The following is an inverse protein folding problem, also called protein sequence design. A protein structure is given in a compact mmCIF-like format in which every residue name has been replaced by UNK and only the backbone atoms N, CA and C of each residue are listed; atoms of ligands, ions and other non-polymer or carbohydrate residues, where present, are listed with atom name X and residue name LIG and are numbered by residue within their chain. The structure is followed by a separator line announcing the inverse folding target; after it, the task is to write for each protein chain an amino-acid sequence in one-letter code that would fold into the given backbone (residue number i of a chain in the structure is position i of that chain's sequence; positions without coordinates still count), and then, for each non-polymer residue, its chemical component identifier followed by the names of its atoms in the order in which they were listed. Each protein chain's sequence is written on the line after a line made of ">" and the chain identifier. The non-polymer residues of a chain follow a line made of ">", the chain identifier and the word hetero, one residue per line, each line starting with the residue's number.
data_IF_976327753404
#
_entry.id   IF_976327753404
#
_cell.length_a   1.000
_cell.length_b   1.000
_cell.length_c   1.000
_cell.angle_alpha   90.00
_cell.angle_beta   90.00
_cell.angle_gamma   90.00
#
_symmetry.space_group_name_H-M   'P 1'
#
loop_
_entity.id
_entity.type
_entity.pdbx_description
1 polymer ?
#
# COMPACT_ATOMS: atom_id res chain seq x y z
N UNK A 1 25.22 12.15 54.06
CA UNK A 1 24.35 10.94 53.19
C UNK A 1 24.38 11.47 51.71
N UNK A 2 24.97 11.11 51.24
CA UNK A 2 24.46 11.44 49.44
C UNK A 2 23.43 10.79 48.86
N UNK A 3 22.43 11.32 48.37
CA UNK A 3 21.44 10.65 47.69
C UNK A 3 21.32 10.48 46.05
N UNK A 4 21.56 9.29 46.13
CA UNK A 4 21.95 8.72 44.93
C UNK A 4 20.23 8.76 43.76
N UNK A 5 20.29 9.65 42.97
CA UNK A 5 18.95 9.82 42.20
C UNK A 5 19.18 8.76 41.08
N UNK A 6 18.51 7.99 41.01
CA UNK A 6 18.64 6.91 40.08
C UNK A 6 17.79 7.64 38.62
N UNK A 7 18.18 8.07 37.60
CA UNK A 7 17.56 7.89 36.31
C UNK A 7 16.74 6.73 35.73
N UNK A 8 15.64 6.40 35.86
CA UNK A 8 15.14 5.35 35.26
C UNK A 8 15.10 5.87 33.84
N UNK A 9 15.93 5.82 32.87
CA UNK A 9 15.67 6.15 31.27
C UNK A 9 15.11 4.88 31.22
N UNK A 10 14.02 5.07 30.74
CA UNK A 10 12.66 4.56 30.26
C UNK A 10 12.93 4.93 28.73
N UNK A 11 13.32 3.60 28.27
CA UNK A 11 13.84 3.85 26.79
C UNK A 11 13.04 2.73 26.00
N UNK A 12 12.02 4.56 25.83
CA UNK A 12 10.59 4.00 24.80
C UNK A 12 11.32 3.74 23.35
N UNK A 13 11.66 1.96 23.48
CA UNK A 13 11.86 1.36 22.26
C UNK A 13 10.02 1.88 21.00
N UNK A 14 10.62 2.85 20.75
CA UNK A 14 9.63 3.05 19.45
C UNK A 14 9.32 1.81 18.69
N UNK A 15 8.35 1.01 18.16
CA UNK A 15 8.02 -0.72 17.56
C UNK A 15 8.31 0.45 16.31
N UNK A 16 9.27 0.54 15.51
CA UNK A 16 9.23 0.56 13.94
C UNK A 16 8.43 -0.63 13.07
N UNK A 17 7.65 -1.02 13.70
CA UNK A 17 6.47 -1.81 12.98
C UNK A 17 6.88 -1.42 11.48
N UNK A 18 7.87 -1.58 10.27
CA UNK A 18 7.55 -1.70 9.13
C UNK A 18 6.76 -3.09 8.86
N UNK A 19 5.40 -2.48 8.36
CA UNK A 19 4.92 -3.70 7.55
C UNK A 19 5.50 -4.53 6.64
N UNK A 20 4.77 -5.59 6.19
CA UNK A 20 5.20 -6.27 5.47
C UNK A 20 4.12 -6.53 4.87
N UNK A 21 3.75 -7.09 3.73
CA UNK A 21 2.46 -7.84 2.33
C UNK A 21 2.95 -8.53 1.79
N UNK A 22 2.55 -9.71 1.49
CA UNK A 22 2.70 -11.00 0.84
C UNK A 22 1.53 -10.83 -0.13
N UNK A 23 1.58 -10.22 -1.62
CA UNK A 23 0.37 -10.07 -2.18
C UNK A 23 0.47 -10.82 -3.65
N UNK A 24 -0.50 -10.98 -4.42
CA UNK A 24 -0.76 -11.85 -5.54
C UNK A 24 -2.11 -11.01 -6.09
N UNK A 25 -2.06 -11.30 -7.35
CA UNK A 25 -3.18 -11.02 -8.34
C UNK A 25 -3.96 -11.97 -8.75
N UNK A 26 -5.25 -12.23 -8.53
CA UNK A 26 -6.27 -13.31 -9.32
C UNK A 26 -6.46 -12.75 -10.29
N UNK A 27 -6.70 -13.74 -11.22
CA UNK A 27 -7.69 -13.48 -12.39
C UNK A 27 -8.72 -15.19 -12.16
N UNK A 28 -9.97 -14.27 -12.41
CA UNK A 28 -11.21 -15.31 -11.92
C UNK A 28 -11.71 -15.55 -13.73
N UNK A 29 -11.86 -17.01 -13.63
CA UNK A 29 -12.81 -17.94 -14.99
C UNK A 29 -13.99 -16.86 -15.00
N UNK A 30 -14.31 -17.11 -16.81
CA UNK A 30 -15.13 -15.99 -17.06
C UNK A 30 -16.28 -16.95 -16.75
N UNK A 31 -17.43 -16.07 -15.91
CA UNK A 31 -18.68 -16.50 -15.38
C UNK A 31 -18.34 -17.31 -13.89
N UNK A 32 -17.20 -17.08 -13.66
CA UNK A 32 -16.72 -17.30 -11.96
C UNK A 32 -17.12 -16.68 -11.08
N UNK A 33 -16.99 -15.04 -11.24
CA UNK A 33 -17.01 -13.72 -10.10
C UNK A 33 -17.69 -14.20 -9.09
N UNK A 34 -18.82 -14.26 -9.08
CA UNK A 34 -20.07 -14.62 -7.96
C UNK A 34 -19.76 -15.58 -7.01
N UNK A 35 -18.83 -17.00 -7.99
CA UNK A 35 -18.87 -18.06 -6.76
C UNK A 35 -17.22 -17.92 -6.22
N UNK A 36 -16.69 -17.30 -7.05
CA UNK A 36 -15.08 -16.97 -6.33
C UNK A 36 -15.19 -15.67 -5.24
N UNK A 37 -16.03 -14.66 -5.81
CA UNK A 37 -16.08 -13.68 -4.47
C UNK A 37 -16.80 -14.63 -3.36
N UNK A 38 -18.14 -15.43 -3.69
CA UNK A 38 -19.06 -15.83 -2.40
C UNK A 38 -17.64 -17.04 -1.56
N UNK A 39 -16.59 -17.82 -2.19
CA UNK A 39 -15.77 -18.34 -1.66
C UNK A 39 -14.72 -17.81 -0.54
N UNK A 40 -14.25 -16.48 -0.90
CA UNK A 40 -13.43 -15.61 -0.80
C UNK A 40 -13.91 -15.37 0.81
N UNK A 41 -15.21 -14.86 0.53
CA UNK A 41 -15.69 -13.88 1.86
C UNK A 41 -15.95 -14.96 2.50
N UNK A 42 -16.60 -16.04 2.48
CA UNK A 42 -16.74 -17.18 3.61
C UNK A 42 -15.73 -17.72 4.20
N UNK A 43 -14.40 -17.48 3.57
CA UNK A 43 -12.97 -17.83 3.89
C UNK A 43 -12.87 -17.41 4.66
N UNK A 44 -12.34 -15.69 4.74
CA UNK A 44 -12.21 -14.52 5.18
C UNK A 44 -12.93 -14.41 6.94
N UNK A 45 -14.36 -14.51 6.38
CA UNK A 45 -15.56 -14.42 7.50
C UNK A 45 -15.06 -15.63 8.42
N UNK A 46 -14.86 -16.78 7.97
CA UNK A 46 -14.21 -18.20 8.93
C UNK A 46 -12.86 -18.09 9.46
N UNK A 47 -11.88 -17.53 8.43
CA UNK A 47 -10.31 -17.21 9.44
C UNK A 47 -9.90 -16.17 9.31
N UNK A 48 -9.98 -14.68 9.07
CA UNK A 48 -9.29 -14.07 9.01
C UNK A 48 -10.23 -12.55 9.36
N UNK A 49 -10.75 -12.96 10.52
CA UNK A 49 -10.88 -12.03 11.32
C UNK A 49 -10.66 -10.92 12.46
N UNK A 50 -8.76 -11.34 12.42
CA UNK A 50 -8.34 -10.28 12.76
C UNK A 50 -7.69 -9.41 11.95
N UNK A 51 -7.73 -7.81 12.72
CA UNK A 51 -7.16 -6.91 11.83
C UNK A 51 -5.33 -6.96 12.15
N UNK A 52 -4.51 -7.75 12.91
CA UNK A 52 -3.58 -7.64 13.76
C UNK A 52 -2.31 -9.31 13.06
N UNK A 53 -3.43 -10.61 12.79
CA UNK A 53 -2.95 -11.50 12.38
C UNK A 53 -3.82 -12.37 11.47
N UNK A 54 -2.88 -12.66 10.11
CA UNK A 54 -3.54 -13.06 9.11
C UNK A 54 -4.48 -12.52 8.34
N UNK A 55 -4.28 -11.02 8.68
CA UNK A 55 -5.03 -10.30 7.76
C UNK A 55 -4.62 -9.75 6.34
N UNK A 56 -6.03 -10.23 5.71
CA UNK A 56 -6.22 -10.18 3.87
C UNK A 56 -7.07 -9.10 3.55
N UNK A 57 -6.40 -8.33 2.82
CA UNK A 57 -7.26 -7.12 2.23
C UNK A 57 -7.28 -7.52 0.75
N UNK A 58 -8.07 -6.98 0.24
CA UNK A 58 -9.12 -7.51 -1.27
C UNK A 58 -9.34 -6.39 -2.26
N UNK A 59 -8.49 -5.92 -3.23
CA UNK A 59 -8.46 -4.70 -4.29
C UNK A 59 -9.53 -5.31 -5.34
N UNK A 60 -10.40 -4.84 -6.09
CA UNK A 60 -10.55 -4.94 -7.08
C UNK A 60 -9.79 -4.16 -8.09
N UNK A 61 -9.19 -4.21 -9.48
CA UNK A 61 -8.71 -3.53 -10.26
C UNK A 61 -9.64 -2.79 -11.30
N UNK A 62 -10.17 -1.62 -11.31
CA UNK A 62 -10.92 -1.28 -12.20
C UNK A 62 -10.34 -0.75 -13.91
N UNK A 63 -8.77 0.11 -13.83
CA UNK A 63 -8.46 -0.01 -14.75
C UNK A 63 -7.39 -0.23 -15.01
N UNK A 64 -6.52 -0.09 -16.09
CA UNK A 64 -4.67 -0.79 -16.68
C UNK A 64 -5.06 -1.97 -16.94
N UNK A 65 -3.27 -2.49 -17.11
CA UNK A 65 -3.61 -4.04 -17.86
C UNK A 65 -3.77 -4.85 -16.91
N UNK A 66 -4.63 -5.04 -15.45
CA UNK A 66 -4.89 -6.10 -14.80
C UNK A 66 -6.36 -5.66 -14.71
N UNK A 67 -7.21 -4.83 -15.60
CA UNK A 67 -8.52 -4.70 -15.18
C UNK A 67 -9.30 -5.69 -15.03
N UNK A 68 -10.10 -6.00 -14.08
CA UNK A 68 -10.58 -6.92 -13.83
C UNK A 68 -10.66 -8.56 -12.91
N UNK A 69 -8.90 -7.78 -12.24
CA UNK A 69 -8.23 -8.87 -11.60
C UNK A 69 -8.60 -8.37 -9.90
N UNK A 70 -8.60 -9.08 -9.04
CA UNK A 70 -8.02 -8.69 -7.70
C UNK A 70 -6.75 -9.06 -7.36
N UNK A 71 -6.26 -7.76 -6.32
CA UNK A 71 -4.80 -7.54 -5.55
C UNK A 71 -5.19 -8.14 -4.43
N UNK A 72 -4.72 -9.18 -4.05
CA UNK A 72 -4.90 -9.50 -2.50
C UNK A 72 -3.36 -9.69 -1.95
N UNK A 73 -3.89 -9.02 -0.55
CA UNK A 73 -2.47 -8.65 0.41
C UNK A 73 -2.85 -9.82 1.89
N UNK A 74 -1.96 -10.09 1.95
CA UNK A 74 -1.73 -10.65 3.78
C UNK A 74 -0.46 -9.52 4.36
N UNK A 75 -1.22 -8.56 5.06
CA UNK A 75 -0.28 -7.86 6.02
C UNK A 75 -0.28 -8.43 7.24
N UNK A 76 1.26 -7.93 7.51
CA UNK A 76 1.97 -8.66 8.87
C UNK A 76 2.81 -7.24 9.93
N UNK A 77 2.93 -7.12 11.14
CA UNK A 77 4.14 -6.86 11.24
C UNK A 77 5.19 -6.03 10.60
N UNK A 78 5.55 -7.60 10.78
CA UNK A 78 6.92 -7.68 10.63
C UNK A 78 6.95 -9.19 9.21
N UNK A 79 8.71 -9.70 8.95
CA UNK A 79 8.21 -10.96 8.32
C UNK A 79 8.32 -11.85 9.20
N UNK A 80 8.67 -11.70 10.81
CA UNK A 80 8.06 -12.98 11.39
C UNK A 80 6.78 -13.70 11.43
N UNK A 81 5.76 -12.16 11.64
CA UNK A 81 4.14 -13.28 10.90
C UNK A 81 4.51 -13.72 10.28
N UNK A 82 4.81 -13.77 9.15
CA UNK A 82 4.48 -14.93 7.96
C UNK A 82 5.28 -16.31 8.06
N UNK A 83 6.30 -16.42 9.09
CA UNK A 83 6.54 -17.49 10.24
C UNK A 83 5.69 -18.81 10.91
N UNK A 84 4.74 -17.99 11.01
CA UNK A 84 3.39 -18.60 12.07
C UNK A 84 2.73 -19.40 10.89
N UNK A 85 2.59 -20.86 11.79
CA UNK A 85 1.72 -21.72 10.99
C UNK A 85 0.32 -21.21 9.94
N UNK A 86 0.03 -21.51 9.19
CA UNK A 86 -1.03 -21.28 8.77
C UNK A 86 -2.45 -22.27 9.11
N UNK A 87 -3.37 -21.85 9.39
CA UNK A 87 -4.77 -22.61 9.17
C UNK A 87 -4.55 -23.77 8.20
N UNK A 88 -4.58 -25.58 8.32
CA UNK A 88 -4.31 -26.15 7.50
C UNK A 88 -5.88 -26.51 6.57
N UNK A 89 -7.32 -26.08 7.53
CA UNK A 89 -8.56 -26.25 6.87
C UNK A 89 -8.70 -24.57 5.99
N UNK A 90 -7.99 -23.90 6.43
CA UNK A 90 -8.41 -22.67 5.59
C UNK A 90 -7.50 -23.00 4.57
N UNK A 91 -6.45 -23.29 4.30
CA UNK A 91 -5.37 -23.56 2.76
C UNK A 91 -6.67 -25.13 2.44
N UNK A 92 -6.79 -25.91 3.05
CA UNK A 92 -8.06 -27.09 2.60
C UNK A 92 -8.87 -25.96 1.81
N UNK A 93 -10.24 -25.37 2.10
CA UNK A 93 -11.39 -24.26 1.71
C UNK A 93 -10.72 -23.54 0.88
N UNK A 94 -9.50 -22.75 0.61
CA UNK A 94 -9.53 -22.10 -0.55
C UNK A 94 -8.92 -23.23 -1.60
N UNK A 95 -8.28 -24.10 -1.62
CA UNK A 95 -7.85 -24.82 -2.76
C UNK A 95 -8.87 -25.79 -3.21
N UNK A 96 -10.25 -26.03 -2.33
CA UNK A 96 -11.71 -26.86 -2.75
C UNK A 96 -12.45 -25.58 -3.71
N UNK A 97 -12.65 -24.57 -3.04
CA UNK A 97 -13.47 -23.21 -3.07
C UNK A 97 -13.06 -22.23 -4.17
N UNK A 98 -11.60 -21.85 -4.27
CA UNK A 98 -11.64 -20.68 -5.00
C UNK A 98 -10.47 -21.22 -6.39
N UNK A 99 -9.23 -22.05 -5.67
CA UNK A 99 -8.40 -22.23 -6.71
C UNK A 99 -8.71 -22.80 -7.77
N UNK A 100 -10.02 -23.55 -7.83
CA UNK A 100 -10.63 -24.13 -9.31
C UNK A 100 -10.79 -22.99 -10.43
N UNK A 101 -10.94 -22.02 -9.77
CA UNK A 101 -11.80 -21.03 -10.77
C UNK A 101 -11.06 -19.97 -11.05
N UNK A 102 -9.45 -19.61 -10.85
CA UNK A 102 -8.93 -18.54 -10.40
C UNK A 102 -7.65 -19.44 -11.29
N UNK A 103 -7.07 -18.03 -11.85
CA UNK A 103 -5.72 -17.82 -12.07
C UNK A 103 -4.70 -17.25 -11.17
N UNK A 104 -3.63 -17.54 -10.27
CA UNK A 104 -2.75 -16.76 -9.00
C UNK A 104 -1.15 -16.06 -10.42
N UNK A 105 -1.13 -14.91 -10.49
CA UNK A 105 -0.10 -14.42 -11.14
C UNK A 105 0.43 -13.99 -9.97
N UNK A 106 1.96 -13.36 -9.81
CA UNK A 106 3.14 -12.22 -9.65
C UNK A 106 2.81 -11.95 -7.96
N UNK A 107 3.45 -13.25 -7.48
CA UNK A 107 3.47 -13.50 -5.63
C UNK A 107 4.61 -12.30 -5.25
N UNK A 108 4.63 -11.28 -4.47
CA UNK A 108 5.43 -10.03 -4.30
C UNK A 108 5.02 -10.36 -2.74
N UNK A 109 6.33 -9.95 -2.31
CA UNK A 109 6.73 -9.48 -0.54
C UNK A 109 7.08 -8.17 -0.99
N UNK A 110 6.45 -6.76 -0.22
CA UNK A 110 6.23 -5.72 -0.33
C UNK A 110 6.94 -5.31 0.95
N UNK A 111 7.46 -4.05 1.46
CA UNK A 111 8.19 -3.19 2.49
C UNK A 111 7.35 -1.60 2.50
N UNK A 112 6.60 -1.43 3.44
CA UNK A 112 6.13 -0.48 3.84
C UNK A 112 7.23 0.82 4.26
N UNK A 113 7.21 1.64 3.59
CA UNK A 113 8.01 2.51 3.68
C UNK A 113 7.62 4.20 4.37
N UNK A 114 6.98 3.55 5.70
CA UNK A 114 6.86 5.22 6.56
C UNK A 114 7.58 6.03 6.24
N UNK A 115 8.69 6.65 5.87
CA UNK A 115 9.43 7.41 5.44
C UNK A 115 8.87 8.94 4.73
N UNK A 116 8.61 7.75 3.81
CA UNK A 116 7.92 8.94 2.55
C UNK A 116 6.14 8.36 2.54
N UNK A 117 5.64 8.01 3.91
CA UNK A 117 4.01 7.20 3.39
C UNK A 117 3.32 8.69 3.93
N UNK A 118 2.28 8.69 3.97
CA UNK A 118 1.43 10.01 5.15
C UNK A 118 -0.15 9.61 4.85
N UNK A 119 -0.79 8.92 5.75
CA UNK A 119 -1.64 8.16 5.66
C UNK A 119 -2.36 8.45 6.85
N UNK A 120 -3.72 9.48 6.78
CA UNK A 120 -4.31 9.93 8.07
C UNK A 120 -5.61 9.54 8.39
N UNK A 121 -5.97 8.51 7.58
CA UNK A 121 -7.36 7.71 7.72
C UNK A 121 -7.10 5.91 7.54
N UNK A 122 -8.16 5.31 8.22
CA UNK A 122 -8.47 4.27 7.84
C UNK A 122 -8.57 3.42 6.10
N UNK A 123 -8.09 2.21 5.95
CA UNK A 123 -8.22 1.96 4.55
C UNK A 123 -10.15 1.68 4.36
N UNK A 124 -10.67 1.30 5.14
CA UNK A 124 -11.96 1.37 5.09
C UNK A 124 -12.74 2.58 5.04
N UNK A 125 -12.31 3.93 5.19
CA UNK A 125 -12.68 5.05 5.21
C UNK A 125 -12.80 5.36 4.02
N UNK A 126 -11.71 5.45 2.89
CA UNK A 126 -10.95 5.70 1.61
C UNK A 126 -11.48 4.48 0.96
N UNK A 127 -12.27 4.17 0.37
CA UNK A 127 -12.23 2.47 -0.52
C UNK A 127 -11.66 3.07 -1.67
N UNK A 128 -11.59 3.87 -2.23
CA UNK A 128 -10.87 4.38 -3.65
C UNK A 128 -9.43 4.40 -4.01
N UNK A 129 -8.97 3.86 -4.64
CA UNK A 129 -7.23 4.06 -4.33
C UNK A 129 -6.66 3.85 -6.06
N UNK A 130 -5.77 5.56 -6.11
CA UNK A 130 -5.06 5.48 -7.07
C UNK A 130 -3.65 4.97 -7.30
N UNK A 131 -3.58 4.13 -7.92
CA UNK A 131 -2.27 3.21 -7.14
C UNK A 131 -1.25 3.57 -8.92
N UNK A 132 0.07 3.95 -8.50
CA UNK A 132 0.87 4.01 -9.77
C UNK A 132 1.77 3.28 -9.05
N UNK A 133 2.10 2.43 -9.74
CA UNK A 133 3.45 1.20 -9.81
C UNK A 133 4.60 1.78 -10.61
N UNK A 134 5.79 1.75 -10.08
CA UNK A 134 6.53 2.53 -10.48
C UNK A 134 8.06 1.39 -10.57
N UNK A 135 8.64 1.15 -12.01
CA UNK A 135 9.62 0.42 -12.14
C UNK A 135 11.12 0.86 -12.40
N UNK A 136 12.03 1.34 -10.83
CA UNK A 136 12.88 2.30 -11.04
C UNK A 136 14.13 1.50 -11.02
N UNK A 137 14.41 2.49 -11.91
CA UNK A 137 16.77 2.29 -12.11
C UNK A 137 17.10 1.91 -10.94
N UNK A 138 17.90 1.16 -10.87
CA UNK A 138 18.55 1.02 -9.17
C UNK A 138 19.28 2.10 -9.39
N UNK A 139 20.34 2.27 -10.48
CA UNK A 139 21.41 3.19 -10.56
C UNK A 139 21.09 4.86 -10.39
N UNK A 140 19.85 4.82 -10.71
CA UNK A 140 19.05 6.41 -10.71
C UNK A 140 18.12 6.40 -9.12
N UNK A 141 18.03 5.13 -8.14
CA UNK A 141 16.91 5.20 -7.22
C UNK A 141 17.28 6.60 -6.43
N UNK A 142 18.03 7.46 -6.09
CA UNK A 142 18.10 8.21 -5.22
C UNK A 142 17.32 9.74 -5.76
N UNK A 143 17.69 9.87 -7.14
CA UNK A 143 16.40 10.90 -7.50
C UNK A 143 15.13 10.55 -7.15
N UNK A 144 14.45 9.14 -7.36
CA UNK A 144 13.32 9.00 -7.44
C UNK A 144 13.28 8.81 -5.39
N UNK A 145 14.04 8.40 -4.62
CA UNK A 145 13.74 8.69 -2.85
C UNK A 145 13.63 10.14 -2.57
N UNK A 146 14.57 10.76 -3.09
CA UNK A 146 14.60 12.91 -3.33
C UNK A 146 13.48 12.95 -3.18
N UNK A 147 12.86 12.70 -4.52
CA UNK A 147 11.51 13.54 -4.91
C UNK A 147 10.61 12.96 -3.91
N UNK A 148 9.98 11.53 -3.60
CA UNK A 148 9.07 11.06 -3.16
C UNK A 148 9.76 11.78 -1.39
N UNK A 149 10.69 12.09 -0.59
CA UNK A 149 10.77 12.53 1.11
C UNK A 149 10.35 14.23 0.30
N UNK A 150 10.89 14.62 -0.92
CA UNK A 150 10.28 16.13 -0.89
C UNK A 150 9.07 16.39 -0.87
N UNK A 151 8.06 15.20 -1.40
CA UNK A 151 6.56 15.04 -1.63
C UNK A 151 6.12 14.63 -0.06
N UNK A 152 6.62 13.96 0.57
CA UNK A 152 6.22 13.64 1.86
C UNK A 152 6.09 15.15 2.96
N UNK A 153 7.61 15.66 2.63
CA UNK A 153 8.09 16.81 3.41
C UNK A 153 6.70 18.01 3.22
N UNK A 154 6.44 18.43 1.45
CA UNK A 154 5.50 19.43 1.15
C UNK A 154 3.93 18.89 2.02
N UNK A 155 3.91 17.43 1.53
CA UNK A 155 2.06 17.30 2.14
C UNK A 155 1.94 17.97 3.68
N UNK A 156 3.60 17.21 4.88
CA UNK A 156 3.52 17.53 6.00
C UNK A 156 3.37 19.17 6.35
N UNK A 157 3.89 19.86 5.39
CA UNK A 157 4.05 21.63 5.93
C UNK A 157 3.05 22.17 4.61
N UNK A 158 2.78 21.82 4.10
CA UNK A 158 1.02 22.28 3.77
C UNK A 158 0.07 21.63 4.21
N UNK A 159 -0.06 20.58 5.18
CA UNK A 159 -1.27 20.17 5.70
C UNK A 159 -2.57 19.60 4.54
N UNK A 160 -1.85 19.29 3.22
CA UNK A 160 -2.64 19.01 2.27
C UNK A 160 -3.65 17.60 2.81
N UNK A 161 -4.78 17.34 2.40
CA UNK A 161 -5.67 16.51 2.72
C UNK A 161 -5.97 15.19 2.57
N UNK A 162 -4.55 14.43 2.17
CA UNK A 162 -3.94 13.04 0.91
C UNK A 162 -3.47 12.63 2.16
N UNK A 163 -3.73 10.92 1.60
CA UNK A 163 -3.73 10.07 2.05
C UNK A 163 -2.66 9.28 1.24
N UNK A 164 -1.25 9.27 1.40
CA UNK A 164 -0.47 8.43 0.36
C UNK A 164 0.36 7.40 1.27
N UNK A 165 0.47 6.00 0.87
CA UNK A 165 1.10 4.91 1.19
C UNK A 165 2.30 4.62 0.32
N UNK A 166 3.22 4.11 0.71
CA UNK A 166 4.36 3.87 0.02
C UNK A 166 4.82 2.81 0.12
N UNK A 167 5.17 1.23 -0.75
CA UNK A 167 5.60 -0.25 -0.45
C UNK A 167 6.56 -0.14 -1.57
N UNK A 168 7.39 -0.76 -1.03
CA UNK A 168 8.70 -0.95 -2.29
C UNK A 168 8.70 -2.69 -1.84
N UNK A 169 8.83 -2.83 -2.84
CA UNK A 169 9.27 -4.66 -3.34
C UNK A 169 10.20 -5.10 -3.18
N UNK A 170 10.30 -6.19 -2.16
CA UNK A 170 11.38 -6.77 -1.59
C UNK A 170 11.64 -8.33 -2.29
N UNK A 171 10.96 -9.10 -2.55
CA UNK A 171 10.78 -10.24 -3.36
C UNK A 171 9.63 -10.32 -4.72
N UNK A 172 9.89 -11.27 -5.68
CA UNK A 172 8.50 -11.43 -6.71
C UNK A 172 9.05 -10.67 -7.88
N UNK A 173 9.75 -9.79 -7.90
CA UNK A 173 9.38 -9.12 -9.04
C UNK A 173 11.32 -8.95 -9.65
N UNK A 174 11.26 -8.33 -10.47
CA UNK A 174 12.30 -7.75 -11.43
C UNK A 174 12.61 -6.07 -11.29
N UNK A 175 14.05 -5.81 -10.80
CA UNK A 175 14.01 -4.49 -10.63
C UNK A 175 13.50 -3.95 -9.48
N UNK A 176 13.73 -2.33 -9.30
CA UNK A 176 13.28 -1.92 -8.31
C UNK A 176 11.88 -1.17 -8.64
N UNK A 177 10.81 -2.36 -7.98
CA UNK A 177 9.24 -1.90 -7.86
C UNK A 177 9.02 -0.77 -6.65
N UNK A 178 8.28 -0.13 -6.98
CA UNK A 178 7.40 0.66 -5.89
C UNK A 178 6.05 1.37 -6.43
N UNK A 179 5.23 0.89 -5.39
CA UNK A 179 3.80 1.24 -5.20
C UNK A 179 3.68 2.11 -4.59
N UNK A 180 2.85 3.60 -5.09
CA UNK A 180 2.40 4.65 -4.69
C UNK A 180 1.15 4.64 -4.71
N UNK A 181 0.22 4.82 -3.38
CA UNK A 181 -1.33 4.41 -3.33
C UNK A 181 -2.03 5.36 -3.08
N UNK A 182 -2.58 6.47 -3.54
CA UNK A 182 -3.49 7.63 -2.85
C UNK A 182 -4.55 7.32 -2.45
N UNK A 183 -5.26 7.29 -1.53
CA UNK A 183 -6.58 6.57 -0.65
C UNK A 183 -7.57 8.11 -0.84
N UNK A 184 -8.94 7.84 -1.28
CA UNK A 184 -9.98 8.68 -1.54
C UNK A 184 -11.18 8.28 -1.69
N UNK A 185 -12.31 8.70 -0.90
CA UNK A 185 -13.76 8.35 -0.36
C UNK A 185 -14.47 7.90 -1.86
N UNK A 186 -14.08 8.72 -2.50
CA UNK A 186 -14.58 8.79 -4.07
C UNK A 186 -14.16 9.52 -5.11
N UNK A 187 -14.74 9.28 -6.02
CA UNK A 187 -14.35 10.01 -7.84
C UNK A 187 -13.89 11.40 -7.13
N UNK A 188 -15.00 11.74 -6.27
CA UNK A 188 -14.93 13.47 -6.30
C UNK A 188 -13.62 14.21 -5.68
N UNK A 189 -13.74 13.60 -4.47
CA UNK A 189 -12.39 13.44 -3.81
C UNK A 189 -11.62 13.60 -4.45
N UNK A 190 -10.51 12.54 -5.58
CA UNK A 190 -9.84 12.00 -6.03
C UNK A 190 -9.69 13.14 -7.52
N UNK A 191 -10.64 13.96 -8.18
CA UNK A 191 -10.70 14.57 -8.40
C UNK A 191 -9.92 15.90 -7.81
N UNK A 192 -10.92 16.31 -6.39
CA UNK A 192 -10.53 17.72 -5.77
C UNK A 192 -8.69 17.41 -5.43
N UNK A 193 -8.43 16.25 -4.94
CA UNK A 193 -7.02 15.94 -4.72
C UNK A 193 -6.42 16.15 -5.42
N UNK A 194 -6.47 16.17 -6.32
CA UNK A 194 -5.70 15.68 -7.75
C UNK A 194 -5.76 17.17 -8.53
N UNK A 195 -6.39 18.13 -7.89
CA UNK A 195 -6.37 19.36 -8.25
C UNK A 195 -5.88 20.36 -7.01
N UNK A 196 -6.85 20.32 -6.12
CA UNK A 196 -7.10 21.67 -5.76
C UNK A 196 -5.72 21.11 -4.15
N UNK A 197 -5.74 20.17 -3.59
CA UNK A 197 -4.77 19.51 -3.05
C UNK A 197 -3.14 19.33 -3.45
N UNK A 198 -3.06 19.10 -4.32
CA UNK A 198 -1.81 18.31 -4.96
C UNK A 198 -1.36 19.72 -5.90
N UNK A 199 -2.28 21.34 -5.46
CA UNK A 199 -1.56 22.37 -6.21
C UNK A 199 -1.14 22.90 -4.52
N UNK A 200 -1.43 22.65 -3.51
CA UNK A 200 -0.56 23.23 -2.24
C UNK A 200 0.57 22.37 -1.75
N UNK A 201 0.61 20.91 -2.30
CA UNK A 201 1.51 20.10 -2.19
C UNK A 201 3.04 20.86 -3.04
N UNK A 202 2.43 21.23 -4.56
CA UNK A 202 3.38 22.03 -5.64
C UNK A 202 3.84 23.32 -4.92
N UNK A 203 3.20 23.63 -4.10
CA UNK A 203 3.83 24.87 -3.89
C UNK A 203 4.20 25.28 -2.92
N UNK A 204 4.24 24.34 -1.55
CA UNK A 204 5.22 23.99 -0.18
C UNK A 204 6.07 23.38 -0.62
N UNK A 205 6.52 22.55 -1.88
CA UNK A 205 7.57 22.27 -2.04
C UNK A 205 8.42 22.83 -2.97
N UNK A 206 8.26 24.04 -3.65
CA UNK A 206 9.13 24.98 -4.72
C UNK A 206 9.19 26.00 -3.36
N UNK A 207 8.58 26.43 -2.28
CA UNK A 207 8.78 27.11 -0.94
C UNK A 207 10.29 26.77 -0.87
N UNK A 208 10.22 25.35 -0.17
CA UNK A 208 10.87 24.82 0.87
C UNK A 208 12.29 24.66 -0.44
N UNK A 209 12.16 23.86 -1.75
CA UNK A 209 13.40 23.69 -2.31
C UNK A 209 14.09 24.46 -3.41
N UNK A 210 13.00 26.05 -3.66
CA UNK A 210 13.12 26.58 -4.60
C UNK A 210 12.40 26.18 -5.88
N UNK A 211 11.86 27.84 -6.45
CA UNK A 211 11.12 28.24 -7.25
C UNK A 211 11.41 27.29 -8.53
N UNK A 212 10.09 26.51 -9.30
CA UNK A 212 10.47 25.87 -9.80
C UNK A 212 10.72 24.12 -9.77
N UNK A 213 11.41 23.64 -8.34
CA UNK A 213 12.10 22.83 -8.31
C UNK A 213 11.14 21.54 -8.18
N UNK A 214 9.87 21.55 -8.11
CA UNK A 214 9.19 20.73 -8.44
C UNK A 214 9.18 19.96 -9.88
N UNK A 215 9.46 20.74 -10.66
CA UNK A 215 9.11 20.59 -11.89
C UNK A 215 10.97 20.07 -12.03
N UNK A 216 11.68 20.07 -11.71
CA UNK A 216 13.19 19.87 -12.06
C UNK A 216 13.05 18.49 -11.56
N UNK A 217 12.43 18.41 -9.94
CA UNK A 217 12.75 16.94 -9.64
C UNK A 217 11.78 15.75 -10.27
N UNK A 218 10.57 16.12 -11.07
CA UNK A 218 9.58 15.23 -11.39
C UNK A 218 10.08 14.72 -13.06
N UNK A 219 11.02 16.00 -13.31
CA UNK A 219 12.07 15.20 -14.47
C UNK A 219 12.71 14.37 -14.23
N UNK A 220 13.57 14.51 -13.18
CA UNK A 220 14.51 13.94 -12.34
C UNK A 220 13.83 12.54 -12.28
N UNK A 221 12.46 12.39 -11.96
CA UNK A 221 11.97 11.19 -11.20
C UNK A 221 11.44 10.20 -12.49
N UNK A 222 11.06 11.15 -13.82
CA UNK A 222 11.09 10.36 -14.88
C UNK A 222 11.83 9.53 -15.76
N UNK A 223 13.05 10.17 -15.02
CA UNK A 223 14.54 9.81 -15.57
C UNK A 223 14.97 8.22 -14.98
N UNK A 224 14.64 8.53 -13.49
CA UNK A 224 14.99 7.51 -13.11
C UNK A 224 13.81 6.16 -13.42
N UNK A 225 12.92 5.86 -13.97
CA UNK A 225 12.23 5.01 -14.68
C UNK A 225 13.25 3.92 -15.26
N UNK A 226 13.11 2.44 -15.13
CA UNK A 226 13.23 1.81 -16.43
C UNK A 226 11.91 0.96 -16.86
N UNK A 227 12.70 0.03 -18.15
CA UNK A 227 11.66 -0.46 -18.64
C UNK A 227 10.47 -0.46 -19.21
N UNK A 228 9.08 -0.32 -18.48
CA UNK A 228 7.98 0.23 -18.67
C UNK A 228 7.83 1.63 -17.84
N UNK A 229 8.25 1.99 -17.47
CA UNK A 229 8.05 3.16 -16.81
C UNK A 229 7.12 3.24 -15.68
N UNK A 230 5.90 3.57 -15.50
CA UNK A 230 5.25 3.68 -14.51
C UNK A 230 3.96 3.28 -14.98
N UNK A 231 2.76 2.70 -14.50
CA UNK A 231 1.46 2.44 -14.69
C UNK A 231 0.69 2.77 -13.33
N UNK A 232 -0.49 3.84 -13.64
CA UNK A 232 -1.29 4.19 -13.27
C UNK A 232 -2.74 3.50 -13.17
N UNK A 233 -3.28 2.75 -11.87
CA UNK A 233 -4.47 2.06 -12.57
C UNK A 233 -5.20 2.54 -11.17
N UNK A 234 -6.93 2.62 -11.07
CA UNK A 234 -7.74 2.83 -9.78
C UNK A 234 -8.09 1.22 -9.54
N UNK A 235 -8.13 1.57 -7.84
CA UNK A 235 -8.74 -0.13 -7.32
C UNK A 235 -9.98 0.31 -6.07
N UNK A 236 -10.46 -0.39 -6.28
CA UNK A 236 -11.73 -0.43 -5.43
C UNK A 236 -11.40 -1.71 -3.79
N UNK A 237 -11.56 -1.24 -3.10
CA UNK A 237 -11.50 -1.93 -2.07
C UNK A 237 -12.51 -3.11 -1.49
N UNK A 238 -12.37 -4.11 -1.74
CA UNK A 238 -13.72 -4.82 -1.09
C UNK A 238 -13.72 -5.28 0.55
N UNK A 239 -14.40 -4.55 1.19
CA UNK A 239 -14.25 -4.95 2.67
C UNK A 239 -14.95 -6.19 2.60
N UNK A 240 -16.00 -6.94 1.82
CA UNK A 240 -17.00 -7.65 2.26
C UNK A 240 -15.44 -9.66 2.13
N UNK A 241 -14.54 -8.94 1.16
CA UNK A 241 -13.98 -10.01 0.87
C UNK A 241 -12.19 -9.59 1.73
N UNK A 242 -12.58 -8.69 2.70
CA UNK A 242 -11.16 -8.12 3.43
C UNK A 242 -11.51 -9.18 4.95
N UNK A 243 -10.60 -8.69 5.27
CA UNK A 243 -10.49 -8.66 7.31
C UNK A 243 -11.20 -7.10 7.49
N UNK A 244 -11.54 -7.03 8.76
CA UNK A 244 -11.77 -5.98 9.68
C UNK A 244 -10.41 -4.98 9.34
N UNK A 245 -10.85 -3.59 9.38
CA UNK A 245 -10.16 -2.83 9.15
C UNK A 245 -9.20 -3.03 10.23
N UNK A 246 -8.52 -2.20 10.94
CA UNK A 246 -7.63 -1.67 12.46
C UNK A 246 -8.47 -0.08 12.40
N UNK A 247 -9.53 -0.62 13.41
CA UNK A 247 -9.46 0.57 14.34
C UNK A 247 -8.60 1.78 14.87
N UNK A 248 -8.19 3.01 14.57
CA UNK A 248 -7.18 3.18 15.62
C UNK A 248 -7.57 3.34 16.44
N UNK A 249 -6.71 3.20 17.61
CA UNK A 249 -7.03 2.87 19.09
C UNK A 249 -6.92 4.53 19.50
N UNK A 250 -7.42 5.18 19.79
CA UNK A 250 -7.44 6.77 20.24
C UNK A 250 -6.54 6.61 21.30
#
# INVERSE_FOLDING_TARGET
>A
MKKLILILLTLYVANINAQVAKSRYIKVDEGKNKQVYEAIKAKTQKFNQSAEKFAHYTFYIETGNRAGQLFRARIEQDLAGFDAEGNPEEYKMWNETVTPYVTNDLFQMWYYNKNVSYEMTDLCEKPLRQVILYNVDPAKSNDFWTFRKRIYDAIVSSKAELDMGVWTVGAGNRGLNVLVGFAHADHAEMEADQTVEWAKVVSAYDEANGEGQFQADNQKLRESMSMWGNSTQIWTFLPELSSPCVVPSE
#
